data_IF_511866776933
#
_entry.id   IF_511866776933
#
_cell.length_a   1.000
_cell.length_b   1.000
_cell.length_c   1.000
_cell.angle_alpha   90.00
_cell.angle_beta   90.00
_cell.angle_gamma   90.00
#
_symmetry.space_group_name_H-M   'P 1'
#
loop_
_entity.id
_entity.type
_entity.pdbx_description
1 polymer ?
#
# COMPACT_ATOMS: atom_id res chain seq x y z
N UNK A 1 -32.26 -38.53 -19.52
CA UNK A 1 -30.68 -39.16 -18.56
C UNK A 1 -31.27 -37.81 -17.45
N UNK A 2 -32.20 -38.08 -16.67
CA UNK A 2 -32.96 -36.96 -15.25
C UNK A 2 -32.03 -36.98 -13.85
N UNK A 3 -31.19 -36.31 -13.72
CA UNK A 3 -30.94 -36.67 -12.48
C UNK A 3 -31.78 -36.06 -11.33
N UNK A 4 -31.85 -37.14 -10.68
CA UNK A 4 -32.77 -36.93 -9.40
C UNK A 4 -31.77 -36.47 -8.46
N UNK A 5 -32.24 -35.15 -7.93
CA UNK A 5 -31.60 -34.32 -6.83
C UNK A 5 -31.92 -35.11 -6.00
N UNK A 6 -31.08 -35.62 -5.01
CA UNK A 6 -31.13 -36.27 -3.69
C UNK A 6 -31.81 -34.88 -2.59
N UNK A 7 -32.99 -35.58 -2.43
CA UNK A 7 -33.84 -34.22 -1.36
C UNK A 7 -32.76 -33.67 -0.21
N UNK A 8 -32.95 -32.95 -0.05
CA UNK A 8 -32.18 -32.46 0.88
C UNK A 8 -32.49 -32.06 2.61
N UNK A 9 -31.90 -32.47 3.14
CA UNK A 9 -32.60 -33.52 4.34
C UNK A 9 -32.29 -31.87 5.60
N UNK A 10 -33.05 -31.21 4.71
CA UNK A 10 -33.36 -29.91 5.43
C UNK A 10 -34.65 -29.79 6.64
N UNK A 11 -34.60 -29.84 8.03
CA UNK A 11 -35.01 -29.91 9.22
C UNK A 11 -36.27 -28.69 8.54
N UNK A 12 -37.77 -29.20 8.61
CA UNK A 12 -39.07 -28.28 8.19
C UNK A 12 -39.10 -27.00 9.42
N UNK A 13 -39.55 -25.62 9.34
CA UNK A 13 -40.01 -24.86 10.03
C UNK A 13 -40.33 -25.58 11.67
N UNK A 14 -41.08 -26.41 11.78
CA UNK A 14 -41.03 -26.83 12.97
C UNK A 14 -40.47 -28.08 13.90
N UNK A 15 -39.44 -28.38 13.25
CA UNK A 15 -38.59 -28.81 13.70
C UNK A 15 -37.16 -28.29 13.77
N UNK A 16 -37.36 -27.25 13.34
CA UNK A 16 -36.18 -26.25 13.70
C UNK A 16 -36.77 -25.20 14.78
N UNK A 17 -37.91 -25.23 15.00
CA UNK A 17 -37.98 -24.61 16.34
C UNK A 17 -38.39 -25.55 17.29
N UNK A 18 -38.37 -26.54 17.35
CA UNK A 18 -37.70 -27.41 18.46
C UNK A 18 -36.37 -27.63 18.92
N UNK A 19 -36.12 -27.95 18.04
CA UNK A 19 -34.39 -27.95 18.13
C UNK A 19 -34.17 -26.84 18.62
N UNK A 20 -34.37 -25.49 18.17
CA UNK A 20 -34.67 -24.11 18.75
C UNK A 20 -34.66 -24.20 20.60
N UNK A 21 -35.78 -24.49 20.73
CA UNK A 21 -35.82 -24.32 22.22
C UNK A 21 -35.81 -25.61 22.87
N UNK A 22 -35.61 -26.65 22.66
CA UNK A 22 -34.24 -27.25 23.54
C UNK A 22 -33.09 -27.04 23.75
N UNK A 23 -32.03 -26.01 22.28
CA UNK A 23 -30.96 -25.61 22.54
C UNK A 23 -31.51 -24.37 23.67
N UNK A 24 -31.77 -23.68 23.70
CA UNK A 24 -32.33 -22.46 24.43
C UNK A 24 -32.66 -22.82 26.30
N UNK A 25 -33.35 -24.31 26.12
CA UNK A 25 -34.07 -24.55 27.74
C UNK A 25 -32.46 -24.93 28.29
N UNK A 26 -31.10 -26.07 27.45
CA UNK A 26 -29.90 -26.47 27.77
C UNK A 26 -29.09 -24.97 28.28
N UNK A 27 -29.33 -24.22 27.30
CA UNK A 27 -28.21 -22.63 27.44
C UNK A 27 -27.99 -21.82 28.63
N UNK A 28 -29.89 -22.58 29.67
CA UNK A 28 -29.98 -21.91 30.67
C UNK A 28 -29.58 -22.37 32.37
N UNK A 29 -28.84 -23.51 31.55
CA UNK A 29 -28.05 -24.18 33.04
C UNK A 29 -27.00 -24.54 32.23
N UNK A 30 -26.30 -24.30 31.17
CA UNK A 30 -24.94 -24.63 30.98
C UNK A 30 -24.08 -23.45 31.28
N UNK A 31 -23.11 -23.51 31.49
CA UNK A 31 -21.88 -22.29 32.31
C UNK A 31 -21.49 -21.88 30.17
N UNK A 32 -20.65 -20.25 30.13
CA UNK A 32 -20.37 -20.05 29.22
C UNK A 32 -19.33 -20.56 28.41
N UNK A 33 -18.34 -21.45 29.45
CA UNK A 33 -17.37 -22.41 28.45
C UNK A 33 -17.92 -23.83 27.76
N UNK A 34 -19.50 -24.69 27.79
CA UNK A 34 -19.99 -25.29 27.27
C UNK A 34 -20.67 -24.78 26.36
N UNK A 35 -21.31 -23.60 26.73
CA UNK A 35 -21.84 -23.15 25.09
C UNK A 35 -21.16 -22.50 24.27
N UNK A 36 -19.50 -21.97 24.95
CA UNK A 36 -18.45 -21.77 23.47
C UNK A 36 -18.44 -23.37 23.18
N UNK A 37 -17.99 -24.34 23.62
CA UNK A 37 -17.41 -25.21 23.35
C UNK A 37 -18.49 -26.43 22.12
N UNK A 38 -19.59 -25.62 21.99
CA UNK A 38 -20.52 -26.61 21.32
C UNK A 38 -20.66 -26.02 20.07
N UNK A 39 -20.77 -24.73 19.51
CA UNK A 39 -20.54 -24.14 18.70
C UNK A 39 -20.38 -22.63 18.53
N UNK A 40 -19.67 -21.94 18.12
CA UNK A 40 -19.62 -20.65 18.25
C UNK A 40 -20.48 -19.82 17.92
N UNK A 41 -21.53 -20.41 16.72
CA UNK A 41 -22.80 -19.49 16.21
C UNK A 41 -23.48 -20.07 17.25
N UNK A 42 -23.77 -20.84 17.60
CA UNK A 42 -24.71 -21.30 19.04
C UNK A 42 -25.00 -20.79 19.83
N UNK A 43 -23.79 -20.19 20.64
CA UNK A 43 -23.42 -19.37 21.56
C UNK A 43 -23.77 -18.19 21.24
N UNK A 44 -23.94 -17.33 20.11
CA UNK A 44 -24.75 -16.16 19.63
C UNK A 44 -25.77 -15.87 19.40
N UNK A 45 -26.44 -17.35 19.26
CA UNK A 45 -27.92 -17.19 19.17
C UNK A 45 -28.85 -17.46 20.42
N UNK A 46 -27.66 -17.76 21.51
CA UNK A 46 -28.24 -18.16 23.01
C UNK A 46 -27.48 -16.99 23.56
N UNK A 47 -27.01 -15.94 23.56
CA UNK A 47 -27.04 -14.62 24.11
C UNK A 47 -27.54 -13.69 23.72
N UNK A 48 -28.82 -13.65 24.66
CA UNK A 48 -30.28 -12.98 24.32
C UNK A 48 -30.11 -11.56 22.98
N UNK A 49 -30.96 -11.42 22.63
CA UNK A 49 -31.56 -10.73 21.54
C UNK A 49 -31.49 -9.38 21.69
N UNK A 50 -30.78 -8.76 22.51
CA UNK A 50 -30.51 -7.55 23.03
C UNK A 50 -28.89 -7.21 23.14
N UNK A 51 -28.83 -6.11 22.05
CA UNK A 51 -27.09 -5.72 22.05
C UNK A 51 -27.32 -4.95 24.02
N UNK A 52 -27.21 -4.73 24.59
CA UNK A 52 -26.29 -4.51 26.10
C UNK A 52 -26.77 -3.11 25.37
N UNK A 53 -27.93 -2.29 26.56
CA UNK A 53 -27.71 -0.76 26.09
C UNK A 53 -26.71 -0.18 26.25
N UNK A 54 -26.42 0.85 25.42
CA UNK A 54 -24.92 2.14 25.46
C UNK A 54 -25.24 2.43 26.44
N UNK A 55 -26.14 2.81 27.76
CA UNK A 55 -25.27 3.47 28.75
C UNK A 55 -24.41 2.61 29.88
N UNK A 56 -22.90 2.69 28.85
CA UNK A 56 -21.75 1.70 30.03
C UNK A 56 -21.26 3.18 30.33
N UNK A 57 -21.51 2.77 32.00
CA UNK A 57 -20.01 4.20 32.86
C UNK A 57 -18.98 2.51 33.24
N UNK A 58 -17.85 3.00 32.49
CA UNK A 58 -16.47 2.01 32.46
C UNK A 58 -16.12 2.91 33.87
N UNK A 59 -16.04 1.55 34.84
CA UNK A 59 -15.01 1.70 36.02
C UNK A 59 -14.04 2.40 35.44
N UNK A 60 -13.67 4.08 36.37
CA UNK A 60 -12.63 5.10 35.77
C UNK A 60 -11.33 4.66 35.98
N UNK A 61 -11.44 3.43 37.25
CA UNK A 61 -9.83 2.81 37.44
C UNK A 61 -9.60 1.74 36.66
N UNK A 62 -10.70 1.08 35.80
CA UNK A 62 -10.01 -0.02 34.89
C UNK A 62 -8.84 -0.19 34.20
N UNK A 63 -7.87 -1.01 34.99
CA UNK A 63 -6.69 -0.86 33.93
C UNK A 63 -6.67 -2.39 33.20
N UNK A 64 -6.87 -2.42 32.18
CA UNK A 64 -6.00 -3.81 31.30
C UNK A 64 -4.63 -4.52 32.01
N UNK A 65 -4.76 -5.05 33.10
CA UNK A 65 -3.83 -5.98 33.21
C UNK A 65 -3.56 -7.30 32.42
N UNK A 66 -2.26 -7.79 32.96
CA UNK A 66 -1.74 -8.91 32.07
C UNK A 66 -2.56 -10.01 31.82
N UNK A 67 -3.17 -10.45 33.28
CA UNK A 67 -4.27 -11.49 33.16
C UNK A 67 -5.30 -11.25 32.44
N UNK A 68 -6.20 -10.24 32.16
CA UNK A 68 -7.21 -9.38 31.39
C UNK A 68 -7.11 -9.67 29.93
N UNK A 69 -5.49 -9.11 29.60
CA UNK A 69 -4.96 -8.89 28.10
C UNK A 69 -4.71 -11.07 27.55
N UNK A 70 -4.31 -11.04 28.27
CA UNK A 70 -4.58 -12.71 28.28
C UNK A 70 -5.73 -13.55 28.02
N UNK A 71 -6.94 -13.03 28.54
CA UNK A 71 -8.31 -13.44 28.08
C UNK A 71 -8.82 -12.98 26.76
N UNK A 72 -8.10 -12.03 25.87
CA UNK A 72 -8.84 -11.53 25.21
C UNK A 72 -8.63 -12.53 23.77
N UNK A 73 -9.33 -12.36 22.83
CA UNK A 73 -9.53 -13.12 21.72
C UNK A 73 -8.55 -13.14 20.82
N UNK A 74 -7.38 -13.97 19.99
CA UNK A 74 -6.51 -13.63 19.06
C UNK A 74 -7.68 -13.72 17.87
N UNK A 75 -7.18 -12.17 17.80
CA UNK A 75 -8.00 -11.28 16.26
C UNK A 75 -7.56 -11.83 14.91
N UNK A 76 -6.21 -12.57 15.24
CA UNK A 76 -5.36 -12.60 14.03
C UNK A 76 -5.68 -13.91 13.61
N UNK A 77 -5.28 -14.78 14.39
CA UNK A 77 -5.20 -16.95 14.55
C UNK A 77 -6.58 -17.44 15.67
N UNK A 78 -7.23 -16.59 15.75
CA UNK A 78 -8.70 -17.23 16.63
C UNK A 78 -9.88 -17.68 15.23
N UNK A 79 -10.73 -18.72 16.10
CA UNK A 79 -11.39 -19.56 15.54
C UNK A 79 -11.86 -18.93 14.36
N UNK A 80 -11.97 -19.44 12.72
CA UNK A 80 -12.83 -18.62 11.69
C UNK A 80 -14.07 -18.84 11.59
N UNK A 81 -14.75 -19.69 12.54
CA UNK A 81 -16.07 -20.24 12.50
C UNK A 81 -17.15 -19.09 12.83
N UNK A 82 -16.59 -17.91 13.23
CA UNK A 82 -17.56 -16.63 13.36
C UNK A 82 -18.14 -15.65 12.13
N UNK A 83 -16.70 -16.03 10.90
CA UNK A 83 -16.87 -15.28 9.87
C UNK A 83 -16.40 -16.45 8.54
N UNK A 84 -17.72 -16.46 7.98
CA UNK A 84 -17.82 -17.46 7.02
C UNK A 84 -17.26 -16.90 5.34
N UNK A 85 -16.09 -16.73 5.03
CA UNK A 85 -15.89 -15.79 4.04
C UNK A 85 -15.51 -17.21 2.91
N UNK A 86 -15.20 -17.35 1.66
CA UNK A 86 -14.16 -17.87 0.75
C UNK A 86 -12.82 -18.12 1.52
N UNK A 87 -12.53 -19.53 1.64
CA UNK A 87 -10.96 -19.54 2.10
C UNK A 87 -10.12 -19.58 1.08
N UNK A 88 -9.61 -18.06 0.57
CA UNK A 88 -8.95 -17.99 -0.43
C UNK A 88 -7.78 -17.19 -0.01
N UNK A 89 -6.33 -17.46 -0.57
CA UNK A 89 -5.43 -16.45 -0.58
C UNK A 89 -5.74 -15.17 -1.17
N UNK A 90 -5.32 -13.93 0.00
CA UNK A 90 -5.44 -12.81 -0.48
C UNK A 90 -4.04 -11.93 -0.49
N UNK A 91 -3.46 -11.90 -1.95
CA UNK A 91 -2.30 -11.25 -2.28
C UNK A 91 -1.90 -10.11 -1.28
N UNK A 92 -2.77 -9.45 -1.80
CA UNK A 92 -2.47 -8.06 -1.18
C UNK A 92 -3.41 -7.67 -0.04
N UNK A 93 -3.64 -7.45 1.33
CA UNK A 93 -3.78 -7.00 2.48
C UNK A 93 -3.47 -5.92 3.50
N UNK A 94 -4.26 -4.99 3.78
CA UNK A 94 -2.76 -3.68 4.11
C UNK A 94 -3.88 -2.76 4.14
N UNK A 95 -2.83 -1.75 4.37
CA UNK A 95 -3.27 -0.19 4.72
C UNK A 95 -2.99 0.55 3.37
N UNK A 96 -3.26 1.44 2.97
CA UNK A 96 -3.31 2.26 1.72
C UNK A 96 -3.83 4.51 2.42
N UNK A 97 -2.25 4.72 1.75
CA UNK A 97 -2.25 6.41 2.27
C UNK A 97 -2.28 6.97 3.15
N UNK A 98 -1.92 6.40 4.33
CA UNK A 98 -1.75 7.25 5.41
C UNK A 98 -0.79 7.53 5.47
N UNK A 99 -0.39 8.77 6.16
CA UNK A 99 0.77 10.28 6.75
C UNK A 99 1.71 9.85 6.82
N UNK A 100 3.07 10.06 6.66
CA UNK A 100 3.89 9.46 7.79
C UNK A 100 5.26 10.89 7.13
N UNK A 101 6.12 11.71 7.73
CA UNK A 101 6.49 12.58 7.60
C UNK A 101 8.11 11.67 7.55
N UNK A 102 8.88 11.74 6.78
CA UNK A 102 10.39 11.47 6.61
C UNK A 102 11.31 12.64 6.28
N UNK A 103 12.38 12.11 7.01
CA UNK A 103 13.66 12.85 6.76
C UNK A 103 14.41 12.55 5.68
N UNK A 104 15.02 13.12 4.72
CA UNK A 104 15.57 12.66 4.01
C UNK A 104 17.13 13.50 3.45
N UNK A 105 18.13 12.97 3.82
CA UNK A 105 19.20 13.52 3.28
C UNK A 105 19.31 13.69 1.98
N UNK A 106 20.05 14.95 1.48
CA UNK A 106 20.12 15.39 0.02
C UNK A 106 21.79 15.50 -0.48
N UNK A 107 21.79 15.01 -1.84
CA UNK A 107 22.92 14.93 -2.01
C UNK A 107 23.40 16.67 -2.03
N UNK A 108 23.09 17.26 -2.07
CA UNK A 108 24.11 18.61 -1.65
C UNK A 108 23.95 19.25 -0.70
N UNK A 109 24.02 18.24 0.19
CA UNK A 109 23.90 18.32 2.19
C UNK A 109 22.58 19.02 2.54
N UNK A 110 22.20 18.64 3.75
CA UNK A 110 21.07 19.06 4.44
C UNK A 110 20.13 18.25 4.87
N UNK A 111 19.45 17.91 5.44
CA UNK A 111 17.89 17.58 5.47
C UNK A 111 16.49 18.26 5.17
N UNK A 112 15.48 17.16 4.44
CA UNK A 112 14.45 18.05 4.38
C UNK A 112 13.53 16.76 4.82
N UNK A 113 12.36 17.60 5.63
CA UNK A 113 11.48 17.02 5.66
C UNK A 113 10.05 16.54 4.69
N UNK A 114 9.96 14.88 4.25
CA UNK A 114 9.13 15.32 3.31
C UNK A 114 7.80 14.37 3.79
N UNK A 115 6.84 14.94 3.68
CA UNK A 115 4.95 14.25 3.65
C UNK A 115 5.06 13.24 2.70
N UNK A 116 5.03 12.17 3.22
CA UNK A 116 4.97 10.85 2.51
C UNK A 116 3.74 10.28 2.88
N UNK A 117 2.87 9.48 1.74
CA UNK A 117 2.11 8.72 1.33
C UNK A 117 2.11 7.42 1.36
N UNK A 118 1.87 6.12 2.72
CA UNK A 118 2.37 5.24 2.74
C UNK A 118 1.65 3.94 2.26
N UNK A 119 1.78 3.10 1.78
CA UNK A 119 0.86 1.91 1.78
C UNK A 119 1.80 1.18 1.90
N UNK A 120 1.01 -0.07 2.95
CA UNK A 120 1.67 -1.27 3.68
C UNK A 120 0.66 -2.52 3.17
N UNK A 121 1.46 -3.08 2.68
CA UNK A 121 0.60 -4.70 2.67
C UNK A 121 1.02 -6.10 2.48
N UNK A 122 0.33 -7.21 2.78
CA UNK A 122 0.94 -8.58 3.52
C UNK A 122 0.35 -9.57 2.83
N UNK A 123 0.39 -10.48 2.12
CA UNK A 123 -0.67 -12.01 1.91
C UNK A 123 -0.97 -12.03 3.05
N UNK A 124 -2.00 -13.15 2.68
CA UNK A 124 -3.05 -13.28 3.88
C UNK A 124 -3.98 -14.67 3.31
N UNK A 125 -3.17 -15.92 3.94
CA UNK A 125 -3.33 -17.49 3.84
C UNK A 125 -4.49 -17.66 4.13
N UNK A 126 -5.31 -18.47 3.30
CA UNK A 126 -6.79 -18.88 3.68
C UNK A 126 -7.33 -19.43 4.46
N UNK A 127 -6.57 -19.95 5.59
CA UNK A 127 -6.56 -19.99 6.47
C UNK A 127 -6.70 -18.87 7.72
N UNK A 128 -6.05 -18.18 7.82
CA UNK A 128 -5.95 -16.99 8.53
C UNK A 128 -7.45 -16.07 8.51
N UNK A 129 -8.05 -15.69 9.69
CA UNK A 129 -9.11 -14.61 9.96
C UNK A 129 -8.88 -13.50 9.15
N UNK A 130 -7.91 -12.44 9.37
CA UNK A 130 -7.40 -11.64 9.26
C UNK A 130 -6.27 -11.00 9.38
N UNK A 131 -5.82 -9.40 9.56
CA UNK A 131 -4.58 -9.11 9.49
C UNK A 131 -5.21 -8.03 10.09
N UNK A 132 -3.91 -7.61 11.46
CA UNK A 132 -3.99 -6.47 12.47
C UNK A 132 -3.46 -5.79 12.11
N UNK A 133 -4.08 -4.34 11.42
CA UNK A 133 -3.69 -3.35 10.52
C UNK A 133 -2.68 -2.33 11.25
N UNK A 134 -3.25 -2.52 12.48
CA UNK A 134 -2.11 -0.92 13.21
C UNK A 134 -0.80 -1.43 13.27
N UNK A 135 -0.36 -3.18 13.20
CA UNK A 135 1.23 -3.51 13.26
C UNK A 135 1.66 -2.99 12.38
N UNK A 136 1.21 -2.93 11.23
CA UNK A 136 1.72 -2.21 9.47
C UNK A 136 2.48 -0.94 10.36
N UNK A 137 1.01 -0.27 11.08
CA UNK A 137 1.19 1.50 10.75
C UNK A 137 2.28 1.02 12.19
N UNK A 138 2.43 0.72 13.20
CA UNK A 138 3.37 0.71 14.09
C UNK A 138 5.20 0.28 14.21
N UNK A 139 5.44 -0.52 12.73
CA UNK A 139 6.34 -0.84 12.14
C UNK A 139 6.93 0.21 11.96
N UNK A 140 5.96 1.07 11.21
CA UNK A 140 6.58 2.50 10.67
C UNK A 140 7.03 3.24 11.42
N UNK A 141 5.93 3.61 12.52
CA UNK A 141 6.36 4.68 13.77
C UNK A 141 7.79 4.37 14.82
N UNK A 142 7.93 3.03 14.47
CA UNK A 142 9.51 2.67 14.99
C UNK A 142 10.83 3.26 14.74
N UNK A 143 10.55 3.87 13.18
CA UNK A 143 11.48 3.93 12.17
C UNK A 143 11.51 4.92 11.90
N UNK A 144 10.65 6.04 12.34
CA UNK A 144 10.41 7.65 11.94
C UNK A 144 11.74 8.59 12.38
N UNK A 145 12.62 8.33 13.04
CA UNK A 145 13.32 9.28 13.36
C UNK A 145 14.52 9.09 12.94
N UNK A 146 14.83 7.65 11.82
CA UNK A 146 16.03 7.20 11.20
C UNK A 146 15.83 8.53 10.19
N UNK A 147 16.99 8.39 9.70
CA UNK A 147 17.22 9.07 8.30
C UNK A 147 17.00 8.09 6.99
N UNK A 148 16.03 8.53 5.68
CA UNK A 148 15.22 7.93 5.36
C UNK A 148 16.47 7.05 4.59
N UNK A 149 16.35 5.95 4.08
CA UNK A 149 17.29 5.18 3.54
C UNK A 149 16.24 3.43 2.97
N UNK A 150 16.56 2.70 2.19
CA UNK A 150 16.08 1.78 1.94
C UNK A 150 16.05 0.34 3.30
N UNK A 151 17.34 0.51 3.49
CA UNK A 151 17.39 -0.29 4.90
C UNK A 151 16.36 0.08 5.73
N UNK A 152 16.01 1.38 5.95
CA UNK A 152 14.91 1.66 6.89
C UNK A 152 13.20 1.08 6.42
N UNK A 153 13.07 0.90 4.86
CA UNK A 153 12.08 0.71 4.69
C UNK A 153 12.03 -0.76 4.76
N UNK A 154 13.28 -1.56 4.37
CA UNK A 154 13.63 -3.06 4.86
C UNK A 154 13.36 -3.85 5.89
N UNK A 155 14.15 -2.73 7.19
CA UNK A 155 13.34 -2.86 8.83
C UNK A 155 12.03 -2.70 8.94
N UNK A 156 11.51 -1.93 8.69
CA UNK A 156 9.57 -1.67 8.93
C UNK A 156 8.91 -2.81 8.26
N UNK A 157 9.60 -3.26 7.05
CA UNK A 157 8.59 -4.34 6.13
C UNK A 157 8.69 -5.57 7.00
N UNK A 158 10.41 -5.79 7.40
CA UNK A 158 10.62 -7.13 8.70
C UNK A 158 9.88 -6.99 9.68
N UNK A 159 9.80 -6.12 10.20
CA UNK A 159 8.90 -6.08 11.12
C UNK A 159 7.49 -6.31 11.34
N UNK A 160 7.05 -5.93 10.71
CA UNK A 160 5.05 -6.06 10.32
C UNK A 160 5.56 -7.34 9.66
N UNK A 161 6.44 -7.91 8.44
CA UNK A 161 6.10 -9.26 8.57
C UNK A 161 6.00 -10.34 9.13
N UNK A 162 7.06 -10.26 10.43
CA UNK A 162 7.19 -11.03 11.52
C UNK A 162 6.19 -10.75 12.54
N UNK A 163 5.38 -9.28 12.97
CA UNK A 163 4.24 -9.20 13.09
C UNK A 163 3.26 -10.19 12.94
N UNK A 164 2.85 -10.00 12.02
CA UNK A 164 1.74 -10.65 11.04
C UNK A 164 1.93 -11.65 10.23
N UNK A 165 3.36 -12.59 10.74
CA UNK A 165 3.48 -14.20 10.00
C UNK A 165 3.16 -14.28 8.91
N UNK A 166 3.55 -13.55 7.81
CA UNK A 166 3.60 -13.44 6.67
C UNK A 166 4.68 -13.49 5.77
N UNK A 167 4.28 -14.55 4.46
CA UNK A 167 5.63 -14.64 3.16
C UNK A 167 5.99 -13.20 2.51
N UNK A 168 4.92 -13.07 2.01
CA UNK A 168 5.14 -11.91 1.04
C UNK A 168 4.33 -10.47 1.95
N UNK A 169 5.29 -9.55 1.27
CA UNK A 169 4.77 -8.14 1.93
C UNK A 169 5.28 -6.70 0.90
N UNK A 170 4.97 -5.51 0.58
CA UNK A 170 4.58 -4.96 -0.42
C UNK A 170 4.79 -3.87 0.66
N UNK A 171 5.60 -2.75 -0.02
CA UNK A 171 5.33 -1.30 0.55
C UNK A 171 5.57 -0.15 -0.56
N UNK A 172 4.88 0.70 -0.83
CA UNK A 172 4.99 1.83 -1.18
C UNK A 172 4.72 2.99 -0.59
N UNK A 173 5.34 4.25 -1.02
CA UNK A 173 5.96 5.59 -0.40
C UNK A 173 5.62 6.06 -1.60
N UNK A 174 4.96 7.04 -1.27
CA UNK A 174 4.69 7.75 -2.20
C UNK A 174 5.15 9.28 -1.76
N UNK A 175 5.68 10.63 -2.54
CA UNK A 175 5.82 12.00 -2.02
C UNK A 175 6.73 12.55 -3.08
N UNK A 176 5.89 14.53 -2.80
CA UNK A 176 6.89 15.26 -3.73
C UNK A 176 7.86 15.94 -3.64
N UNK A 177 8.77 15.69 -4.37
CA UNK A 177 10.27 15.82 -3.76
C UNK A 177 10.96 16.99 -4.48
N UNK A 178 11.08 18.38 -3.54
CA UNK A 178 11.77 19.34 -4.01
C UNK A 178 13.28 19.62 -4.48
N UNK A 179 13.28 20.44 -5.69
CA UNK A 179 14.66 20.44 -5.83
C UNK A 179 14.55 21.68 -6.96
N UNK A 180 16.24 21.92 -6.20
CA UNK A 180 16.24 23.65 -6.80
C UNK A 180 16.76 23.73 -7.82
N UNK A 181 16.22 24.57 -8.62
CA UNK A 181 16.56 24.57 -10.43
C UNK A 181 16.77 25.53 -10.60
N UNK A 182 17.94 26.06 -11.74
CA UNK A 182 18.32 27.27 -12.63
C UNK A 182 17.58 27.15 -13.65
N UNK A 183 16.84 28.47 -13.99
CA UNK A 183 16.25 28.64 -14.99
C UNK A 183 17.14 28.90 -16.03
N UNK A 184 16.82 28.37 -16.99
CA UNK A 184 17.78 28.26 -18.25
C UNK A 184 18.01 29.91 -18.78
N UNK A 185 17.25 30.23 -18.63
CA UNK A 185 17.50 32.32 -18.99
C UNK A 185 17.94 32.90 -18.51
N UNK A 186 17.01 33.27 -17.31
CA UNK A 186 17.02 34.40 -15.92
C UNK A 186 18.15 33.75 -15.45
N UNK A 187 19.23 32.46 -15.01
CA UNK A 187 20.02 32.21 -14.16
C UNK A 187 19.21 32.13 -12.61
N UNK A 188 18.05 32.55 -12.79
CA UNK A 188 16.86 32.56 -11.23
C UNK A 188 16.65 31.41 -11.21
N UNK A 189 17.11 30.91 -9.38
CA UNK A 189 16.68 29.56 -8.99
C UNK A 189 15.54 29.72 -8.42
N UNK A 190 14.94 28.61 -8.94
CA UNK A 190 13.13 27.83 -8.17
C UNK A 190 13.00 26.68 -7.76
N UNK A 191 12.04 26.25 -7.05
CA UNK A 191 12.09 24.80 -6.74
C UNK A 191 11.12 24.19 -7.69
N UNK A 192 11.55 23.17 -7.88
CA UNK A 192 10.39 22.32 -9.01
C UNK A 192 10.42 20.93 -7.99
N UNK A 193 8.90 20.31 -8.34
CA UNK A 193 8.60 19.14 -7.22
C UNK A 193 8.91 18.27 -8.22
N UNK A 194 8.81 17.24 -8.31
CA UNK A 194 8.95 15.76 -8.65
C UNK A 194 8.39 15.00 -7.98
N UNK A 195 7.01 13.90 -8.34
CA UNK A 195 6.28 13.05 -7.79
C UNK A 195 7.42 11.93 -8.18
N UNK A 196 7.69 11.46 -6.53
CA UNK A 196 8.38 10.28 -6.96
C UNK A 196 7.96 8.81 -6.12
N UNK A 197 7.88 8.04 -5.76
CA UNK A 197 7.80 7.01 -5.29
C UNK A 197 8.43 5.72 -5.16
N UNK A 198 8.80 5.00 -4.00
CA UNK A 198 9.48 3.90 -3.98
C UNK A 198 8.61 2.43 -3.26
N UNK A 199 9.12 1.65 -3.93
CA UNK A 199 8.60 0.72 -3.62
C UNK A 199 9.54 -0.33 -3.19
N UNK A 200 9.04 -1.22 -2.49
CA UNK A 200 9.37 -2.55 -1.71
C UNK A 200 8.68 -3.38 -1.81
N UNK A 201 8.72 -4.84 -2.51
CA UNK A 201 8.55 -6.09 -3.00
C UNK A 201 9.10 -6.96 -2.32
N UNK A 202 8.78 -7.54 -1.54
CA UNK A 202 8.73 -9.23 -1.18
C UNK A 202 8.00 -10.31 -2.13
N UNK A 203 8.46 -11.32 -2.24
CA UNK A 203 7.50 -12.07 -2.91
C UNK A 203 8.18 -13.32 -3.06
N UNK A 204 7.81 -14.50 -2.51
CA UNK A 204 8.60 -15.65 -2.41
C UNK A 204 10.22 -15.78 -1.96
N UNK A 205 10.35 -14.88 -1.14
CA UNK A 205 11.54 -14.49 -0.48
C UNK A 205 12.41 -14.04 -1.39
N UNK A 206 12.27 -13.45 -1.97
CA UNK A 206 12.97 -12.41 -2.94
C UNK A 206 12.65 -11.08 -2.97
N UNK A 207 13.61 -9.99 -2.62
CA UNK A 207 13.08 -8.26 -2.93
C UNK A 207 13.50 -7.85 -3.75
N UNK A 208 12.63 -6.84 -4.20
CA UNK A 208 12.89 -5.82 -5.15
C UNK A 208 12.77 -4.34 -4.88
N UNK A 209 13.84 -3.68 -4.58
CA UNK A 209 13.64 -1.98 -4.44
C UNK A 209 13.50 -1.33 -5.78
N UNK A 210 12.61 -0.70 -5.77
CA UNK A 210 12.02 0.33 -6.95
C UNK A 210 11.57 1.39 -6.83
N UNK A 211 12.46 2.61 -7.00
CA UNK A 211 12.09 3.79 -7.47
C UNK A 211 11.42 4.58 -8.76
N UNK A 212 10.38 4.81 -8.36
CA UNK A 212 9.66 5.27 -9.66
C UNK A 212 9.59 6.69 -9.93
N UNK A 213 9.72 7.56 -10.98
CA UNK A 213 10.03 8.95 -10.84
C UNK A 213 8.98 9.07 -12.07
N UNK A 214 7.59 10.30 -11.71
CA UNK A 214 7.33 10.86 -12.95
C UNK A 214 7.72 12.16 -13.19
N UNK A 215 8.54 12.18 -14.36
CA UNK A 215 9.02 13.18 -15.21
C UNK A 215 8.41 13.90 -16.02
N UNK A 216 8.16 15.55 -15.68
CA UNK A 216 7.58 16.10 -16.30
C UNK A 216 8.05 17.00 -17.49
N UNK A 217 8.39 16.64 -18.95
CA UNK A 217 8.54 17.56 -19.68
C UNK A 217 7.91 17.97 -20.79
N UNK A 218 8.77 19.20 -21.62
CA UNK A 218 8.14 20.10 -22.65
C UNK A 218 8.40 19.30 -23.62
N UNK A 219 7.11 19.02 -24.90
CA UNK A 219 7.00 18.58 -26.07
C UNK A 219 6.83 19.22 -27.05
N UNK A 220 6.97 19.19 -28.17
CA UNK A 220 6.47 19.85 -29.60
C UNK A 220 5.69 18.67 -29.95
N UNK A 221 4.74 19.13 -30.27
CA UNK A 221 3.38 18.25 -30.87
C UNK A 221 4.17 18.40 -32.61
N UNK A 222 4.18 16.63 -33.14
CA UNK A 222 4.92 16.40 -34.60
C UNK A 222 4.24 17.33 -34.86
N UNK A 223 2.69 17.16 -35.51
CA UNK A 223 1.71 17.53 -36.47
C UNK A 223 1.87 19.20 -36.48
N UNK A 224 2.13 20.01 -35.28
CA UNK A 224 2.09 21.12 -35.09
C UNK A 224 3.14 21.85 -36.22
N UNK A 225 4.28 20.74 -35.92
CA UNK A 225 5.58 21.48 -36.16
C UNK A 225 5.52 21.27 -37.52
N UNK A 226 4.87 20.11 -38.54
CA UNK A 226 5.04 20.13 -40.01
C UNK A 226 4.58 21.27 -40.18
N UNK A 227 3.47 21.49 -39.95
CA UNK A 227 2.13 22.52 -40.09
C UNK A 227 3.20 23.81 -39.84
N UNK A 228 3.97 23.89 -39.35
CA UNK A 228 4.38 25.26 -39.16
C UNK A 228 5.56 25.08 -39.90
N UNK A 229 6.11 24.06 -40.30
CA UNK A 229 7.36 23.95 -41.16
C UNK A 229 6.83 24.29 -42.83
N UNK A 230 5.65 23.65 -42.81
CA UNK A 230 4.79 24.19 -44.43
C UNK A 230 4.44 25.08 -44.56
N UNK A 231 4.14 26.26 -43.54
CA UNK A 231 3.58 27.56 -43.55
C UNK A 231 4.74 28.22 -43.76
N UNK A 232 5.99 28.07 -43.67
CA UNK A 232 7.55 28.62 -43.54
C UNK A 232 7.80 28.62 -45.00
N UNK A 233 8.31 27.45 -45.06
CA UNK A 233 8.47 26.81 -46.96
C UNK A 233 7.69 27.64 -47.85
N UNK A 234 6.37 27.43 -48.13
CA UNK A 234 5.46 27.64 -48.74
C UNK A 234 4.70 29.28 -48.47
N UNK A 235 4.62 29.90 -47.70
CA UNK A 235 4.37 31.30 -47.63
C UNK A 235 5.34 32.29 -46.79
N UNK A 236 6.28 31.64 -46.17
CA UNK A 236 7.28 32.59 -45.96
C UNK A 236 6.80 33.28 -44.45
N UNK A 237 5.84 32.70 -43.83
CA UNK A 237 5.29 33.15 -42.66
C UNK A 237 6.05 31.99 -41.16
N UNK A 238 6.67 33.09 -40.61
CA UNK A 238 6.99 32.46 -39.16
C UNK A 238 5.70 31.78 -38.25
N UNK A 239 5.43 30.44 -38.46
CA UNK A 239 4.68 30.14 -37.16
C UNK A 239 5.32 29.20 -36.52
N UNK A 240 4.84 29.46 -34.71
CA UNK A 240 5.48 28.37 -34.06
C UNK A 240 4.55 27.36 -33.38
N UNK A 241 5.36 25.79 -33.57
CA UNK A 241 4.74 25.23 -33.25
C UNK A 241 4.21 24.72 -31.66
N UNK A 242 2.84 24.74 -31.33
CA UNK A 242 2.46 24.31 -29.82
C UNK A 242 3.28 23.12 -29.05
N UNK A 243 3.81 23.84 -28.16
CA UNK A 243 4.65 22.45 -27.37
C UNK A 243 3.41 22.02 -26.05
N UNK A 244 3.60 20.98 -25.51
CA UNK A 244 2.88 20.52 -24.76
C UNK A 244 3.95 19.49 -23.29
N UNK A 245 2.45 19.71 -22.32
CA UNK A 245 3.34 19.02 -21.38
C UNK A 245 3.15 17.35 -21.10
N UNK A 246 4.39 17.03 -21.48
CA UNK A 246 4.11 15.60 -21.39
C UNK A 246 4.62 15.01 -20.02
N UNK A 247 4.78 13.70 -19.54
CA UNK A 247 5.10 13.03 -18.55
C UNK A 247 5.35 12.02 -18.47
N UNK A 248 6.89 11.41 -18.68
CA UNK A 248 7.84 10.37 -18.96
C UNK A 248 7.72 9.29 -16.96
N UNK A 249 6.90 8.21 -17.16
CA UNK A 249 6.96 7.68 -15.86
C UNK A 249 8.35 6.76 -16.02
N UNK A 250 9.01 6.36 -15.22
CA UNK A 250 10.36 5.95 -15.14
C UNK A 250 10.11 4.75 -13.46
N UNK A 251 10.60 3.86 -14.06
CA UNK A 251 11.04 2.63 -13.06
C UNK A 251 12.42 2.41 -13.10
N UNK A 252 13.19 2.48 -11.84
CA UNK A 252 14.46 1.97 -12.22
C UNK A 252 14.53 1.12 -10.83
N UNK A 253 14.88 -0.28 -11.30
CA UNK A 253 15.10 -1.15 -9.77
C UNK A 253 16.46 -1.09 -9.13
N UNK A 254 16.70 -1.09 -7.87
CA UNK A 254 17.87 -0.48 -7.65
C UNK A 254 18.37 -1.60 -6.84
N UNK A 255 19.67 -1.85 -7.43
CA UNK A 255 20.08 -3.23 -6.95
C UNK A 255 21.34 -3.19 -5.81
N UNK A 256 21.46 -4.18 -4.68
CA UNK A 256 22.58 -3.98 -3.89
C UNK A 256 23.73 -3.57 -4.32
N UNK A 257 24.64 -2.55 -4.99
CA UNK A 257 25.53 -2.14 -5.34
C UNK A 257 25.75 -1.21 -4.08
N UNK A 258 27.31 -0.57 -3.90
CA UNK A 258 27.82 0.04 -2.59
C UNK A 258 27.54 1.64 -3.08
N UNK A 259 26.90 1.60 -4.07
CA UNK A 259 26.53 3.15 -4.84
C UNK A 259 24.97 3.87 -4.42
N UNK A 260 25.24 5.00 -3.13
CA UNK A 260 24.22 5.31 -3.29
C UNK A 260 23.32 6.12 -4.47
N UNK A 261 21.89 5.37 -4.71
CA UNK A 261 21.25 6.21 -5.17
C UNK A 261 20.71 7.80 -4.86
N UNK A 262 20.97 8.51 -5.23
CA UNK A 262 19.79 10.02 -4.86
C UNK A 262 18.88 10.21 -5.87
N UNK A 263 18.30 10.78 -5.16
CA UNK A 263 17.26 11.46 -6.35
C UNK A 263 17.29 12.32 -7.36
N UNK A 264 18.08 13.27 -6.66
CA UNK A 264 18.89 14.45 -7.82
C UNK A 264 19.50 13.69 -8.85
N UNK A 265 20.17 12.08 -8.71
CA UNK A 265 20.82 11.90 -9.98
C UNK A 265 19.87 11.08 -11.25
N UNK A 266 18.88 10.72 -10.52
CA UNK A 266 18.29 10.15 -11.57
C UNK A 266 17.11 11.41 -12.09
N UNK A 267 17.02 12.43 -11.62
CA UNK A 267 16.17 13.03 -12.39
C UNK A 267 17.35 14.25 -13.05
N UNK A 268 18.48 14.61 -12.62
CA UNK A 268 19.25 14.86 -13.49
C UNK A 268 19.63 14.17 -14.89
N UNK A 269 19.80 12.88 -14.48
CA UNK A 269 19.98 11.94 -16.14
C UNK A 269 18.91 12.20 -16.73
N UNK A 270 17.20 12.27 -16.52
CA UNK A 270 15.89 12.78 -17.20
C UNK A 270 16.27 13.90 -17.73
N UNK A 271 16.58 14.73 -17.04
CA UNK A 271 17.30 16.21 -17.75
C UNK A 271 17.88 16.19 -18.34
N UNK A 272 19.36 16.17 -18.40
CA UNK A 272 19.74 15.52 -19.80
C UNK A 272 19.42 14.91 -21.23
N UNK A 273 18.57 14.15 -21.04
CA UNK A 273 18.06 12.83 -21.89
C UNK A 273 16.92 13.98 -22.85
N UNK A 274 16.09 14.62 -22.25
CA UNK A 274 15.21 15.65 -22.55
C UNK A 274 15.56 16.69 -23.25
N UNK A 275 16.93 17.68 -22.58
CA UNK A 275 17.80 18.91 -23.01
C UNK A 275 18.30 18.20 -24.40
N UNK A 276 18.61 17.48 -24.80
CA UNK A 276 19.09 17.00 -25.79
C UNK A 276 18.69 17.61 -26.97
N UNK A 277 19.05 18.86 -27.67
CA UNK A 277 18.40 18.87 -29.00
C UNK A 277 18.57 17.86 -30.18
N UNK A 278 17.60 17.60 -30.78
CA UNK A 278 17.33 16.21 -31.94
C UNK A 278 18.26 16.77 -33.45
N UNK A 279 18.91 18.22 -33.42
CA UNK A 279 19.29 18.51 -34.43
C UNK A 279 21.07 18.33 -34.11
N UNK A 280 21.51 18.01 -33.17
CA UNK A 280 23.29 17.79 -32.67
C UNK A 280 23.85 16.45 -33.43
N UNK A 281 22.91 16.01 -34.48
CA UNK A 281 23.54 15.07 -35.63
C UNK A 281 24.41 13.51 -34.78
N UNK A 282 24.18 13.92 -33.31
CA UNK A 282 24.87 12.79 -32.70
C UNK A 282 23.64 11.77 -32.10
N UNK A 283 24.40 10.55 -33.14
CA UNK A 283 23.77 9.19 -32.89
C UNK A 283 22.88 9.05 -31.32
N UNK A 284 22.13 8.34 -31.35
CA UNK A 284 21.36 7.64 -30.08
C UNK A 284 21.91 6.78 -30.39
N UNK A 285 22.83 6.61 -28.98
CA UNK A 285 22.84 5.27 -28.02
C UNK A 285 22.20 5.08 -27.66
N UNK A 286 20.81 4.06 -27.84
CA UNK A 286 20.05 3.47 -26.88
C UNK A 286 21.13 2.89 -26.25
N UNK A 287 20.71 3.75 -24.38
CA UNK A 287 21.04 2.98 -23.60
C UNK A 287 19.62 2.67 -23.31
N UNK A 288 19.84 1.24 -23.60
CA UNK A 288 17.98 0.48 -22.76
C UNK A 288 17.78 0.56 -21.82
N UNK A 289 16.80 1.31 -21.60
CA UNK A 289 15.68 0.94 -20.49
C UNK A 289 14.89 -0.17 -21.21
N UNK A 290 15.06 -1.38 -19.93
CA UNK A 290 13.65 -2.02 -20.48
C UNK A 290 12.94 -1.87 -19.40
#
# INVERSE_FOLDING_TARGET
MTIETEGSDTPDREAAKAALATLLAWSQNATPAEIAALDPAVARMGAGTGYPAFARIYPADFTAGDNYKATLPDLQNGPTSLIRGAQQLIQHVGISNFRLPIRYHSRGGGDLQLETSVTGSVSLDAEKKGINMSRIMRSFYRHTEATFSFEVIEAALDDYKADLESLDARIQMRFSFPMKIASLRSKLTGYQYYDLALELVEQNGKRKKIVHLDYVYSSTCPCSLELSEHARATRGQLATPHSQRSVARISVEVLDAEECLWFEDLIDLCRRGADRDPSDGQTRRRTGFC
#
